data_IF_632351808709
#
_entry.id   IF_632351808709
#
_cell.length_a   1.000
_cell.length_b   1.000
_cell.length_c   1.000
_cell.angle_alpha   90.00
_cell.angle_beta   90.00
_cell.angle_gamma   90.00
#
_symmetry.space_group_name_H-M   'P 1'
#
loop_
_entity.id
_entity.type
_entity.pdbx_description
1 polymer ?
#
# COMPACT_ATOMS: atom_id res chain seq x y z
N UNK A 1 13.63 -7.85 -5.47
CA UNK A 1 12.62 -6.83 -4.58
C UNK A 1 11.82 -6.12 -5.55
N UNK A 2 11.09 -6.67 -5.90
CA UNK A 2 9.90 -6.01 -6.63
C UNK A 2 9.84 -4.35 -6.94
N UNK A 3 10.06 -3.50 -7.58
CA UNK A 3 9.76 -2.22 -7.60
C UNK A 3 8.21 -2.09 -7.39
N UNK A 4 8.07 -0.74 -6.69
CA UNK A 4 6.59 -0.53 -6.58
C UNK A 4 5.97 0.82 -7.23
N UNK A 5 5.23 0.80 -7.73
CA UNK A 5 4.41 2.20 -8.67
C UNK A 5 3.64 2.88 -8.13
N UNK A 6 3.60 3.61 -7.96
CA UNK A 6 2.28 4.46 -7.40
C UNK A 6 1.72 6.07 -8.60
N UNK A 7 0.47 5.62 -8.53
CA UNK A 7 0.17 7.14 -10.00
C UNK A 7 -0.45 7.88 -8.92
N UNK A 8 0.03 9.65 -9.44
CA UNK A 8 -0.21 10.31 -8.75
C UNK A 8 0.60 10.83 -7.05
N UNK A 9 2.26 10.88 -7.60
CA UNK A 9 3.09 11.89 -5.86
C UNK A 9 4.23 12.53 -6.43
N UNK A 10 3.57 13.64 -6.61
CA UNK A 10 4.87 14.67 -6.41
C UNK A 10 6.13 15.02 -5.74
N UNK A 11 7.14 14.30 -6.01
CA UNK A 11 8.44 14.39 -4.28
C UNK A 11 8.52 15.86 -4.44
N UNK A 12 8.75 17.18 -3.55
CA UNK A 12 10.04 17.64 -2.93
C UNK A 12 11.20 17.37 -2.21
N UNK A 13 12.47 17.47 -2.78
CA UNK A 13 13.33 17.92 -1.41
C UNK A 13 14.22 16.38 -0.86
N UNK A 14 14.86 16.03 -0.49
CA UNK A 14 16.01 15.00 0.28
C UNK A 14 15.22 14.34 1.33
N UNK A 15 14.89 13.34 1.65
CA UNK A 15 14.50 12.59 2.52
C UNK A 15 15.22 12.03 3.15
N UNK A 16 15.39 12.93 4.43
CA UNK A 16 15.80 12.03 6.27
C UNK A 16 15.04 10.26 6.73
N UNK A 17 15.98 10.11 7.20
CA UNK A 17 15.66 8.56 8.01
C UNK A 17 13.98 8.75 8.03
N UNK A 18 13.22 7.54 8.16
CA UNK A 18 11.82 7.29 8.34
C UNK A 18 11.44 8.01 9.72
N UNK A 19 11.90 7.70 10.78
CA UNK A 19 12.35 7.61 12.38
C UNK A 19 11.91 9.29 12.35
N UNK A 20 12.61 10.19 11.71
CA UNK A 20 12.90 11.29 11.59
C UNK A 20 11.43 12.55 11.46
N UNK A 21 10.84 11.58 10.38
CA UNK A 21 9.78 12.18 10.22
C UNK A 21 8.26 11.54 10.73
N UNK A 22 8.37 10.36 11.75
CA UNK A 22 6.99 10.08 12.15
C UNK A 22 6.91 11.41 13.09
N UNK A 23 6.34 12.68 13.39
CA UNK A 23 6.15 13.52 13.83
C UNK A 23 5.83 13.34 15.16
N UNK A 24 6.71 14.64 16.00
CA UNK A 24 6.23 14.34 17.57
C UNK A 24 5.06 14.33 18.27
N UNK A 25 3.97 14.48 17.54
CA UNK A 25 3.09 14.32 17.92
C UNK A 25 2.35 12.87 17.54
N UNK A 26 2.76 12.13 17.21
CA UNK A 26 2.79 10.07 16.73
C UNK A 26 3.57 9.77 17.50
N UNK A 27 4.07 10.16 19.06
CA UNK A 27 4.80 10.03 19.66
C UNK A 27 4.99 8.90 20.67
N UNK A 28 3.65 8.03 20.17
CA UNK A 28 3.68 6.94 21.06
C UNK A 28 3.92 5.64 20.23
N UNK A 29 5.08 5.69 20.62
CA UNK A 29 5.99 4.28 20.37
C UNK A 29 5.24 3.27 21.12
N UNK A 30 3.87 3.60 21.69
CA UNK A 30 2.78 2.83 22.33
C UNK A 30 1.96 2.21 21.44
N UNK A 31 1.44 2.70 20.49
CA UNK A 31 0.64 2.64 19.14
C UNK A 31 0.71 1.59 18.44
N UNK A 32 2.27 1.80 17.70
CA UNK A 32 2.63 0.81 16.79
C UNK A 32 3.21 -0.37 17.90
N UNK A 33 3.50 -0.12 19.05
CA UNK A 33 3.86 -1.89 19.86
C UNK A 33 2.10 -2.32 20.10
N UNK A 34 1.32 -1.36 20.19
CA UNK A 34 -0.25 -2.20 21.02
C UNK A 34 -0.95 -2.77 19.75
N UNK A 35 -0.71 -2.10 18.62
CA UNK A 35 -0.71 -3.17 17.06
C UNK A 35 -0.32 -4.13 16.80
N UNK A 36 0.95 -3.96 17.44
CA UNK A 36 1.87 -5.80 16.94
C UNK A 36 1.96 -6.77 17.65
N UNK A 37 0.21 -6.60 19.17
CA UNK A 37 0.89 -7.26 20.23
C UNK A 37 -1.17 -7.93 19.80
N UNK A 38 -1.56 -8.77 19.57
CA UNK A 38 -2.84 -9.78 18.94
C UNK A 38 -3.35 -9.81 20.76
N UNK A 39 -4.65 -10.22 21.09
CA UNK A 39 -5.45 -10.80 22.02
C UNK A 39 -4.68 -11.87 22.57
N UNK A 40 -4.28 -12.13 24.25
CA UNK A 40 -3.39 -13.00 24.73
C UNK A 40 -3.55 -14.21 24.34
N UNK A 41 -4.67 -14.84 23.94
CA UNK A 41 -5.33 -16.13 23.64
C UNK A 41 -4.83 -16.87 21.81
N UNK A 42 -4.60 -15.55 21.20
CA UNK A 42 -4.50 -15.33 19.71
C UNK A 42 -3.45 -16.18 19.77
N UNK A 43 -3.02 -16.99 18.72
CA UNK A 43 -1.60 -18.38 18.21
C UNK A 43 -1.31 -17.51 16.89
N UNK A 44 -0.53 -16.35 17.18
CA UNK A 44 0.50 -16.00 16.07
C UNK A 44 1.13 -17.34 15.46
N UNK A 45 1.32 -17.78 13.84
CA UNK A 45 2.31 -18.27 13.43
C UNK A 45 3.56 -17.80 13.60
N UNK A 46 4.38 -18.69 14.33
CA UNK A 46 5.84 -18.74 14.63
C UNK A 46 6.69 -17.71 13.63
N UNK A 47 6.29 -18.18 12.15
CA UNK A 47 7.34 -17.55 11.09
C UNK A 47 6.77 -15.83 11.08
N UNK A 48 5.40 -15.66 11.43
CA UNK A 48 5.18 -13.92 11.02
C UNK A 48 5.08 -13.33 12.92
N UNK A 49 5.66 -14.16 13.58
CA UNK A 49 5.87 -13.67 15.23
C UNK A 49 7.24 -13.12 14.85
N UNK A 50 8.55 -14.18 14.25
CA UNK A 50 9.56 -13.17 14.30
C UNK A 50 10.12 -12.34 13.22
N UNK A 51 9.25 -12.40 12.29
CA UNK A 51 9.08 -10.69 11.61
C UNK A 51 8.82 -10.06 12.68
N UNK A 52 7.59 -10.02 13.44
CA UNK A 52 7.29 -9.08 13.67
C UNK A 52 8.54 -8.33 14.91
N UNK A 53 9.42 -9.69 15.52
CA UNK A 53 10.16 -9.41 16.80
C UNK A 53 11.22 -8.82 15.77
N UNK A 54 11.91 -9.10 14.52
CA UNK A 54 12.81 -8.53 14.07
C UNK A 54 12.27 -7.00 13.26
N UNK A 55 11.02 -6.64 12.77
CA UNK A 55 10.41 -5.00 12.64
C UNK A 55 10.54 -4.47 14.29
N UNK A 56 10.06 -5.07 15.16
CA UNK A 56 9.99 -4.44 16.63
C UNK A 56 11.78 -3.59 16.83
N UNK A 57 12.38 -4.31 16.32
CA UNK A 57 13.92 -4.03 17.03
C UNK A 57 14.42 -3.07 15.35
N UNK A 58 14.34 -3.44 14.39
CA UNK A 58 14.57 -2.52 13.33
C UNK A 58 13.95 -1.05 13.84
N UNK A 59 13.03 -1.13 13.90
CA UNK A 59 12.13 0.06 14.77
C UNK A 59 12.66 1.15 15.26
N UNK A 60 13.29 0.44 17.05
CA UNK A 60 13.76 0.69 17.96
C UNK A 60 15.33 1.44 17.54
N UNK A 61 15.92 0.52 16.70
CA UNK A 61 16.90 1.20 16.19
C UNK A 61 17.13 2.03 15.09
N UNK A 62 16.06 2.55 14.50
CA UNK A 62 16.11 3.06 13.13
C UNK A 62 16.70 2.79 12.31
N UNK A 63 16.84 1.41 12.09
CA UNK A 63 17.83 0.69 10.69
C UNK A 63 16.68 -0.26 10.26
N UNK A 64 17.25 -1.01 8.77
CA UNK A 64 16.96 -1.88 8.31
C UNK A 64 14.90 -2.06 8.10
N UNK A 65 14.33 -0.72 7.68
CA UNK A 65 13.01 -1.01 7.29
C UNK A 65 12.86 -1.06 6.02
N UNK A 66 12.35 -2.33 5.42
CA UNK A 66 12.00 -2.77 4.42
C UNK A 66 10.87 -2.48 4.00
N UNK A 67 10.46 -2.56 2.49
CA UNK A 67 9.36 -1.89 1.57
C UNK A 67 8.16 -2.26 2.41
N UNK A 68 7.35 -3.85 2.91
CA UNK A 68 6.30 -3.68 3.28
C UNK A 68 6.12 -3.46 5.22
N UNK A 69 7.48 -3.19 5.81
CA UNK A 69 7.64 -2.21 6.94
C UNK A 69 7.25 -0.73 6.73
N UNK A 70 8.16 -0.19 5.61
CA UNK A 70 7.80 0.94 5.19
C UNK A 70 5.84 1.67 4.92
N UNK A 71 5.75 0.27 4.33
CA UNK A 71 4.20 0.34 3.74
C UNK A 71 3.08 0.57 5.40
N UNK A 72 3.43 -0.39 5.98
CA UNK A 72 2.54 -0.19 6.82
C UNK A 72 2.63 0.77 8.09
N UNK A 73 4.09 1.28 7.92
CA UNK A 73 4.46 2.73 8.75
C UNK A 73 3.40 3.86 8.20
N UNK A 74 3.28 4.23 7.00
CA UNK A 74 2.90 4.56 6.28
C UNK A 74 1.41 5.04 6.14
N UNK A 75 0.80 3.64 6.36
CA UNK A 75 -0.82 3.81 6.41
C UNK A 75 -1.11 3.91 7.97
N UNK A 76 -0.77 3.31 9.10
CA UNK A 76 -0.68 3.22 10.42
C UNK A 76 -0.61 5.01 10.79
N UNK A 77 0.61 5.40 10.21
CA UNK A 77 0.48 7.14 10.53
C UNK A 77 -0.32 7.83 9.46
N UNK A 78 -1.32 7.85 8.37
CA UNK A 78 -2.10 8.19 8.00
C UNK A 78 -3.26 8.33 8.42
N UNK A 79 -3.22 7.15 9.58
CA UNK A 79 -4.84 6.39 10.01
C UNK A 79 -4.76 7.11 11.61
N UNK A 80 -3.51 7.60 12.06
CA UNK A 80 -3.56 8.34 13.07
C UNK A 80 -3.43 9.68 13.18
N UNK A 81 -3.76 10.05 11.91
CA UNK A 81 -3.58 11.56 11.53
C UNK A 81 -5.10 11.77 11.54
N UNK A 82 -6.24 10.49 10.97
CA UNK A 82 -7.65 10.81 10.31
C UNK A 82 -7.93 10.59 9.13
N UNK A 83 -6.73 10.31 8.23
CA UNK A 83 -6.63 10.14 7.10
C UNK A 83 -7.16 7.99 7.06
N UNK A 84 -8.39 7.61 6.36
CA UNK A 84 -8.35 6.35 5.90
C UNK A 84 -7.91 5.57 4.95
N UNK A 85 -7.31 4.56 4.97
CA UNK A 85 -6.89 3.44 4.18
C UNK A 85 -7.57 2.81 3.20
N UNK A 86 -7.61 2.37 1.96
CA UNK A 86 -8.65 1.41 1.45
C UNK A 86 -7.70 0.73 0.45
N UNK A 87 -6.98 -0.93 0.95
CA UNK A 87 -6.32 -1.29 0.26
C UNK A 87 -7.08 -2.34 -0.90
N UNK A 88 -7.17 -2.77 -1.83
CA UNK A 88 -7.63 -3.66 -2.50
C UNK A 88 -6.48 -4.58 -3.78
N UNK A 89 -6.85 -5.82 -3.90
CA UNK A 89 -6.46 -6.57 -4.92
C UNK A 89 -5.91 -8.25 -4.91
N UNK A 90 -5.64 -8.38 -5.71
CA UNK A 90 -5.38 -10.34 -5.48
C UNK A 90 -4.09 -10.67 -4.13
N UNK A 91 -4.84 -11.01 -3.61
CA UNK A 91 -3.46 -11.59 -2.21
C UNK A 91 -3.20 -10.32 -1.33
N UNK A 92 -4.02 -9.29 -1.27
CA UNK A 92 -3.47 -8.01 -0.75
C UNK A 92 -3.52 -8.32 0.69
N UNK A 93 -4.25 -8.68 1.65
CA UNK A 93 -4.16 -9.73 3.06
C UNK A 93 -2.48 -9.82 3.07
N UNK A 94 -1.74 -10.44 2.41
CA UNK A 94 -0.74 -11.37 2.74
C UNK A 94 0.42 -10.16 2.47
N UNK A 95 -0.01 -9.79 0.87
CA UNK A 95 1.10 -9.24 -0.04
C UNK A 95 1.18 -10.62 -0.86
N UNK A 96 1.65 -10.61 -2.60
CA UNK A 96 1.73 -11.91 -3.16
C UNK A 96 3.15 -12.07 -3.01
N UNK A 97 4.50 -11.25 -2.50
CA UNK A 97 5.50 -12.22 -1.97
C UNK A 97 5.69 -11.83 -0.40
N UNK A 98 4.05 -11.95 0.42
CA UNK A 98 4.52 -12.45 1.63
C UNK A 98 4.90 -10.85 2.31
N UNK A 99 5.02 -10.42 1.96
CA UNK A 99 5.91 -8.96 2.61
C UNK A 99 5.08 -8.25 3.72
N UNK A 100 3.45 -7.92 3.21
CA UNK A 100 2.39 -7.59 3.99
C UNK A 100 2.33 -7.79 5.29
N UNK A 101 1.22 -9.00 4.69
CA UNK A 101 0.50 -9.61 6.49
C UNK A 101 -0.06 -8.86 7.32
N UNK A 102 -1.05 -8.09 6.37
CA UNK A 102 -1.62 -6.92 6.97
C UNK A 102 -2.93 -7.63 7.80
N UNK A 103 -3.35 -9.04 7.63
CA UNK A 103 -4.08 -9.82 8.57
C UNK A 103 -3.34 -11.20 9.19
N UNK A 104 -3.52 -11.24 10.28
CA UNK A 104 -2.77 -12.45 10.80
C UNK A 104 -4.55 -13.29 10.71
N UNK A 105 -3.84 -14.53 11.26
CA UNK A 105 -4.94 -15.70 11.57
C UNK A 105 -4.55 -16.62 12.60
N UNK A 106 -5.53 -16.51 13.71
CA UNK A 106 -5.39 -17.93 14.73
C UNK A 106 -4.70 -19.31 14.19
N UNK A 107 -3.73 -19.62 14.30
CA UNK A 107 -3.65 -21.26 13.97
C UNK A 107 -4.81 -22.53 14.32
N UNK A 108 -5.14 -22.13 15.32
CA UNK A 108 -6.28 -23.00 15.81
C UNK A 108 -7.61 -23.16 14.72
N UNK A 109 -8.22 -21.90 15.63
CA UNK A 109 -10.03 -21.37 15.31
C UNK A 109 -9.84 -20.32 13.98
N UNK A 110 -8.50 -19.92 13.21
CA UNK A 110 -8.57 -19.28 12.42
C UNK A 110 -9.49 -17.71 12.56
N UNK A 111 -9.49 -17.20 13.85
CA UNK A 111 -9.77 -16.06 13.83
C UNK A 111 -8.97 -14.97 13.64
N UNK A 112 -9.14 -14.18 13.13
CA UNK A 112 -9.07 -12.89 12.49
C UNK A 112 -8.56 -11.77 13.02
N UNK A 113 -7.62 -10.95 13.08
CA UNK A 113 -6.71 -9.80 13.80
C UNK A 113 -5.63 -9.26 12.48
N UNK A 114 -6.29 -7.72 12.52
CA UNK A 114 -5.91 -6.75 11.90
C UNK A 114 -5.22 -6.02 12.31
N UNK A 115 -4.08 -6.21 12.43
CA UNK A 115 -3.06 -4.84 13.53
C UNK A 115 -3.34 -3.71 13.13
N UNK A 116 -3.46 -3.13 12.14
CA UNK A 116 -3.66 -1.65 12.06
C UNK A 116 -5.03 -1.16 12.08
N UNK A 117 -6.23 -2.54 12.57
CA UNK A 117 -7.26 -1.87 12.94
C UNK A 117 -7.50 -1.30 14.52
N UNK A 118 -6.50 -1.82 15.23
CA UNK A 118 -6.34 -1.91 16.30
C UNK A 118 -5.50 -1.35 17.51
N UNK A 119 -4.66 -0.04 16.45
CA UNK A 119 -3.93 0.90 16.96
C UNK A 119 -4.58 2.01 18.09
N UNK A 120 -5.05 2.46 18.41
CA UNK A 120 -6.24 3.33 18.72
C UNK A 120 -7.84 3.52 18.83
N UNK A 121 -8.20 3.81 19.67
CA UNK A 121 -9.84 3.57 20.07
C UNK A 121 -10.29 4.82 18.37
N UNK A 122 -9.67 6.20 18.55
CA UNK A 122 -10.01 6.54 17.60
C UNK A 122 -9.12 6.97 16.23
N UNK A 123 -8.40 6.06 16.30
CA UNK A 123 -8.09 5.83 14.37
C UNK A 123 -8.93 6.19 13.44
N UNK A 124 -8.73 6.47 12.05
CA UNK A 124 -9.39 6.39 11.02
C UNK A 124 -9.68 4.87 10.54
N UNK A 125 -10.41 4.66 9.65
CA UNK A 125 -10.61 3.26 9.32
C UNK A 125 -9.38 2.36 8.30
N UNK A 126 -9.00 1.47 8.55
CA UNK A 126 -8.22 0.64 7.81
C UNK A 126 -9.30 -0.28 6.85
N UNK A 127 -8.97 -0.74 5.83
CA UNK A 127 -9.72 -1.74 4.77
C UNK A 127 -8.48 -2.12 4.14
N UNK A 128 -8.76 -3.52 4.09
CA UNK A 128 -7.80 -4.99 3.59
C UNK A 128 -8.48 -6.00 2.87
N UNK A 129 -8.80 -5.53 1.09
CA UNK A 129 -9.40 -6.36 0.48
C UNK A 129 -8.77 -7.30 -0.32
N UNK A 130 -8.90 -9.21 -0.19
CA UNK A 130 -8.89 -9.69 -1.08
C UNK A 130 -9.68 -9.65 -2.04
N UNK A 131 -9.04 -9.73 -3.73
CA UNK A 131 -10.27 -9.16 -4.67
C UNK A 131 -10.34 -9.87 -5.21
N UNK A 132 -11.12 -10.01 -5.97
CA UNK A 132 -11.58 -11.31 -7.31
C UNK A 132 -10.73 -10.89 -8.46
N UNK A 133 -10.61 -12.38 -8.77
CA UNK A 133 -9.84 -12.32 -10.11
C UNK A 133 -10.52 -11.67 -11.05
N UNK A 134 -10.49 -10.44 -11.43
CA UNK A 134 -10.74 -9.20 -12.75
C UNK A 134 -9.97 -7.70 -12.11
N UNK A 135 -9.24 -7.92 -12.93
CA UNK A 135 -8.37 -6.66 -12.87
C UNK A 135 -9.59 -5.54 -13.25
N UNK A 136 -9.80 -5.55 -14.55
CA UNK A 136 -10.96 -4.64 -14.86
C UNK A 136 -11.81 -4.37 -14.00
N UNK A 137 -12.35 -5.15 -13.04
CA UNK A 137 -13.72 -4.90 -12.55
C UNK A 137 -13.00 -3.95 -11.29
N UNK A 138 -12.21 -4.46 -10.53
CA UNK A 138 -11.63 -4.07 -9.26
C UNK A 138 -11.33 -2.98 -9.46
N UNK A 139 -10.29 -2.66 -10.58
CA UNK A 139 -9.81 -1.01 -10.60
C UNK A 139 -10.71 -0.32 -11.12
N UNK A 140 -11.99 -0.28 -11.85
CA UNK A 140 -13.07 0.33 -12.02
C UNK A 140 -13.47 1.06 -10.77
N UNK A 141 -13.86 -0.61 -9.98
CA UNK A 141 -14.48 -0.16 -8.20
C UNK A 141 -14.02 0.86 -7.63
N UNK A 142 -12.85 0.64 -7.28
CA UNK A 142 -11.81 1.29 -6.76
C UNK A 142 -11.48 2.58 -6.95
N UNK A 143 -11.90 3.11 -8.72
CA UNK A 143 -11.59 4.17 -9.20
C UNK A 143 -12.97 4.86 -8.92
N UNK A 144 -14.08 4.26 -9.30
CA UNK A 144 -14.79 4.66 -8.81
C UNK A 144 -14.69 5.42 -6.91
N UNK A 145 -15.02 4.70 -6.11
CA UNK A 145 -14.64 4.54 -5.50
C UNK A 145 -13.87 5.63 -4.61
N UNK A 146 -12.61 6.22 -5.36
CA UNK A 146 -12.03 7.15 -4.71
C UNK A 146 -12.57 8.41 -5.41
N UNK A 147 -13.26 8.64 -5.99
CA UNK A 147 -14.40 9.78 -6.92
C UNK A 147 -15.00 10.15 -5.32
N UNK A 148 -15.76 8.85 -5.30
CA UNK A 148 -16.74 9.14 -3.97
C UNK A 148 -16.33 9.58 -2.42
N UNK A 149 -14.94 8.84 -2.86
CA UNK A 149 -14.05 9.82 -0.83
C UNK A 149 -12.65 9.93 -0.78
N UNK A 150 -13.02 11.29 -1.39
CA UNK A 150 -11.46 12.36 -1.89
C UNK A 150 -10.26 11.84 -0.61
N UNK A 151 -10.83 11.92 0.21
CA UNK A 151 -9.87 12.25 1.77
C UNK A 151 -9.51 10.50 1.90
N UNK A 152 -9.60 9.85 1.36
CA UNK A 152 -9.25 8.53 1.71
C UNK A 152 -8.10 8.03 0.92
N UNK A 153 -6.85 7.48 1.22
CA UNK A 153 -5.70 6.91 0.62
C UNK A 153 -6.41 5.64 -0.01
N UNK A 154 -6.72 5.63 -1.18
CA UNK A 154 -7.20 4.17 -2.17
C UNK A 154 -6.48 3.44 -2.91
N UNK A 155 -6.07 2.33 -2.57
CA UNK A 155 -5.16 1.50 -3.61
C UNK A 155 -5.47 0.39 -4.25
N UNK A 156 -5.54 0.46 -5.61
CA UNK A 156 -5.50 -1.15 -6.39
C UNK A 156 -3.86 -1.59 -6.20
N UNK A 157 -3.83 -2.97 -5.66
CA UNK A 157 -2.49 -3.27 -5.98
C UNK A 157 -2.53 -4.47 -6.92
N UNK A 158 -1.91 -4.90 -7.98
CA UNK A 158 -2.18 -5.74 -9.12
C UNK A 158 -1.18 -6.99 -8.32
N UNK A 159 -1.40 -7.83 -8.98
CA UNK A 159 -0.71 -9.58 -8.19
C UNK A 159 0.43 -8.95 -8.85
N UNK A 160 0.86 -8.99 -10.01
CA UNK A 160 1.68 -8.43 -10.65
C UNK A 160 1.88 -7.27 -11.87
N UNK A 161 2.27 -6.54 -12.09
CA UNK A 161 2.19 -4.88 -12.69
C UNK A 161 2.12 -5.71 -14.01
N UNK A 162 2.63 -6.70 -14.54
CA UNK A 162 2.17 -6.81 -15.80
C UNK A 162 0.63 -7.19 -16.03
N UNK A 163 -0.39 -7.69 -15.29
CA UNK A 163 -1.75 -7.69 -14.98
C UNK A 163 -2.31 -6.79 -15.09
N UNK A 164 -2.03 -5.30 -15.04
CA UNK A 164 -2.43 -3.69 -15.14
C UNK A 164 -3.07 -4.36 -16.39
N UNK A 165 -2.53 -4.94 -17.83
CA UNK A 165 -3.24 -5.22 -19.22
C UNK A 165 -4.69 -5.77 -19.11
N UNK A 166 -5.09 -6.30 -18.52
CA UNK A 166 -6.78 -6.83 -17.88
C UNK A 166 -7.12 -5.83 -17.64
N UNK A 167 -6.30 -4.84 -16.92
CA UNK A 167 -7.71 -3.30 -16.84
C UNK A 167 -7.44 -1.87 -17.64
N UNK A 168 -6.62 -2.19 -18.84
CA UNK A 168 -6.09 -1.40 -19.97
C UNK A 168 -7.41 0.09 -20.10
N UNK A 169 -8.46 -0.78 -20.51
CA UNK A 169 -9.54 0.10 -20.56
C UNK A 169 -9.81 0.85 -19.77
N UNK A 170 -9.91 0.79 -18.48
CA UNK A 170 -10.31 1.27 -17.53
C UNK A 170 -9.27 2.80 -17.09
N UNK A 171 -7.82 2.10 -17.31
CA UNK A 171 -6.72 3.07 -17.27
C UNK A 171 -7.05 4.11 -18.11
N UNK A 172 -6.97 4.03 -19.89
CA UNK A 172 -7.41 4.72 -20.82
C UNK A 172 -8.14 5.10 -20.29
N UNK A 173 -9.33 5.14 -20.18
CA UNK A 173 -10.74 5.85 -20.63
C UNK A 173 -11.34 6.67 -19.26
N UNK A 174 -10.35 6.38 -18.59
CA UNK A 174 -11.14 6.88 -17.17
C UNK A 174 -10.09 7.22 -15.96
N UNK A 175 -8.85 6.67 -15.70
CA UNK A 175 -8.14 7.00 -15.04
C UNK A 175 -7.12 7.88 -15.76
N UNK A 176 -6.67 7.79 -16.94
CA UNK A 176 -5.78 8.97 -17.71
C UNK A 176 -6.49 9.81 -18.15
N UNK A 177 -7.46 9.93 -18.44
CA UNK A 177 -8.50 11.17 -19.26
C UNK A 177 -9.60 10.88 -18.74
N UNK A 178 -9.96 11.06 -17.24
CA UNK A 178 -11.59 11.29 -16.35
C UNK A 178 -10.96 13.14 -16.00
N UNK A 179 -10.27 13.54 -15.95
CA UNK A 179 -10.10 14.79 -15.50
C UNK A 179 -10.28 15.44 -17.19
N UNK A 180 -9.87 15.29 -18.62
CA UNK A 180 -10.31 15.93 -19.16
C UNK A 180 -11.53 15.95 -19.86
N UNK A 181 -11.98 14.57 -19.89
CA UNK A 181 -13.41 14.21 -20.32
C UNK A 181 -14.41 14.82 -18.95
N UNK A 182 -14.24 14.64 -18.20
CA UNK A 182 -15.19 14.96 -17.14
C UNK A 182 -14.84 16.08 -15.96
N UNK A 183 -13.63 16.56 -15.72
CA UNK A 183 -13.27 17.67 -14.99
C UNK A 183 -13.34 16.31 -13.16
N UNK A 184 -13.33 15.27 -13.32
CA UNK A 184 -12.90 14.49 -12.13
C UNK A 184 -11.89 14.09 -11.98
N UNK A 185 -10.84 14.59 -10.59
CA UNK A 185 -9.53 14.24 -10.08
C UNK A 185 -9.78 13.37 -9.29
N UNK A 186 -8.77 11.69 -9.34
CA UNK A 186 -8.79 10.80 -8.38
C UNK A 186 -7.63 10.72 -7.76
N UNK A 187 -7.22 10.04 -6.44
CA UNK A 187 -6.36 10.28 -5.77
C UNK A 187 -6.34 8.83 -5.76
N UNK A 188 -6.64 8.30 -6.50
CA UNK A 188 -6.36 6.17 -6.47
C UNK A 188 -4.98 5.96 -6.89
N UNK A 189 -4.35 5.40 -5.96
CA UNK A 189 -2.86 4.84 -6.50
C UNK A 189 -2.89 3.20 -6.61
N UNK A 190 -2.52 3.15 -8.19
CA UNK A 190 -1.98 1.85 -8.58
C UNK A 190 -0.51 1.31 -7.97
N UNK A 191 -0.50 0.42 -7.17
CA UNK A 191 0.27 -0.33 -7.11
C UNK A 191 0.87 -1.68 -8.11
N UNK A 192 2.17 -1.07 -8.57
CA UNK A 192 2.58 -2.23 -9.31
C UNK A 192 3.49 -3.34 -9.34
N UNK A 193 4.01 -4.35 -8.62
CA UNK A 193 5.16 -5.04 -8.32
C UNK A 193 5.18 -5.33 -9.65
N UNK A 194 6.96 -5.01 -9.95
CA UNK A 194 7.51 -6.16 -10.93
C UNK A 194 8.99 -6.14 -10.91
N UNK A 195 9.85 -6.66 -11.13
CA UNK A 195 11.47 -7.23 -11.57
C UNK A 195 11.73 -8.00 -12.54
N UNK A 196 13.23 -7.72 -13.07
CA UNK A 196 13.17 -8.61 -14.03
C UNK A 196 13.52 -10.42 -13.59
N UNK A 197 13.74 -10.62 -12.71
CA UNK A 197 13.35 -12.23 -12.56
C UNK A 197 12.15 -12.20 -11.72
N UNK A 198 11.36 -12.13 -12.34
CA UNK A 198 9.83 -12.56 -12.40
C UNK A 198 9.95 -13.96 -12.85
N UNK A 199 9.17 -14.55 -12.14
CA UNK A 199 8.41 -16.33 -12.53
C UNK A 199 8.29 -17.00 -13.56
N UNK A 200 8.03 -15.74 -14.56
CA UNK A 200 7.53 -16.04 -15.91
C UNK A 200 7.45 -15.19 -17.15
N UNK A 201 6.68 -14.87 -18.16
CA UNK A 201 6.90 -14.39 -19.08
C UNK A 201 6.08 -13.01 -18.78
N UNK A 202 5.62 -12.97 -17.89
CA UNK A 202 4.40 -11.83 -17.56
C UNK A 202 4.34 -11.47 -16.40
N UNK A 203 5.23 -11.98 -15.67
CA UNK A 203 5.77 -11.62 -14.19
C UNK A 203 6.77 -10.70 -13.65
N UNK A 204 7.17 -10.01 -14.73
CA UNK A 204 8.56 -9.19 -14.71
C UNK A 204 8.31 -7.88 -15.19
N UNK A 205 7.51 -7.40 -16.17
CA UNK A 205 7.35 -6.31 -16.22
C UNK A 205 5.74 -5.41 -15.76
N UNK A 206 5.97 -4.13 -15.10
CA UNK A 206 5.08 -3.65 -14.85
C UNK A 206 4.49 -3.01 -16.72
N UNK A 207 5.15 -2.96 -17.64
CA UNK A 207 5.19 -2.49 -18.75
C UNK A 207 5.30 -0.45 -18.53
N UNK A 208 6.15 0.36 -17.40
CA UNK A 208 6.59 0.85 -17.54
C UNK A 208 5.76 2.32 -18.61
N UNK A 209 6.60 1.70 -19.65
CA UNK A 209 6.37 2.59 -21.27
C UNK A 209 4.94 3.21 -21.30
N UNK A 210 3.99 2.35 -21.10
CA UNK A 210 2.92 2.83 -21.24
C UNK A 210 1.96 3.79 -20.32
N UNK A 211 2.47 3.70 -19.11
CA UNK A 211 2.33 4.79 -18.19
C UNK A 211 2.79 5.81 -18.58
N UNK A 212 4.11 5.85 -19.01
CA UNK A 212 4.47 7.23 -19.47
C UNK A 212 4.55 7.85 -20.57
N UNK A 213 4.20 7.06 -21.71
CA UNK A 213 3.27 7.45 -22.94
C UNK A 213 1.51 7.99 -22.40
N UNK A 214 1.45 7.51 -21.61
CA UNK A 214 -0.16 7.93 -21.15
C UNK A 214 0.04 9.33 -20.35
N UNK A 215 1.45 10.01 -19.83
CA UNK A 215 1.50 11.13 -18.84
C UNK A 215 1.31 12.42 -19.74
N UNK A 216 0.54 13.29 -19.93
CA UNK A 216 0.00 14.68 -20.49
C UNK A 216 -0.58 15.37 -19.56
N UNK A 217 -0.16 16.48 -19.24
CA UNK A 217 -0.71 17.94 -18.43
C UNK A 217 -0.74 17.29 -16.56
N UNK A 218 -0.22 16.32 -16.17
CA UNK A 218 -0.19 16.27 -14.87
C UNK A 218 -1.04 15.22 -14.57
N UNK A 219 -1.98 14.52 -15.41
CA UNK A 219 -2.87 13.70 -15.24
C UNK A 219 -2.86 12.42 -14.61
N UNK A 220 -1.54 12.00 -14.05
CA UNK A 220 -1.03 11.16 -13.77
C UNK A 220 0.13 10.75 -13.50
N UNK A 221 1.17 10.31 -11.94
CA UNK A 221 1.91 10.65 -12.08
C UNK A 221 3.01 9.43 -11.51
N UNK A 222 3.91 8.72 -12.47
CA UNK A 222 4.71 7.68 -12.50
C UNK A 222 6.01 7.63 -11.59
N UNK A 223 5.93 7.13 -10.53
CA UNK A 223 7.22 6.81 -9.68
C UNK A 223 7.87 5.28 -9.48
N UNK A 224 9.12 5.35 -9.71
CA UNK A 224 9.56 4.13 -9.30
C UNK A 224 10.59 4.62 -8.36
N UNK A 225 10.35 3.88 -7.03
CA UNK A 225 11.03 4.17 -5.88
C UNK A 225 12.30 3.22 -5.71
N UNK A 226 13.49 3.73 -5.26
CA UNK A 226 14.50 3.34 -4.65
C UNK A 226 14.66 2.79 -3.59
N UNK A 227 14.47 3.49 -2.08
CA UNK A 227 14.07 3.43 -1.10
C UNK A 227 12.89 3.18 -0.36
N UNK A 228 12.80 2.33 0.63
CA UNK A 228 11.23 2.39 1.55
C UNK A 228 11.22 3.60 2.23
N UNK A 229 12.35 4.25 2.39
CA UNK A 229 11.99 5.87 2.80
C UNK A 229 11.44 6.63 1.85
N UNK A 230 11.72 6.60 0.40
CA UNK A 230 10.98 7.45 -0.62
C UNK A 230 9.48 7.13 -0.91
N UNK A 231 9.09 5.16 -0.58
CA UNK A 231 7.98 4.71 -1.00
C UNK A 231 7.30 5.26 0.47
N UNK A 232 7.48 5.08 1.50
CA UNK A 232 6.53 5.93 3.04
C UNK A 232 6.50 6.64 2.55
N UNK A 233 7.49 7.76 2.04
CA UNK A 233 6.85 9.45 1.91
C UNK A 233 5.84 9.64 1.01
N UNK A 234 5.96 8.74 -0.06
CA UNK A 234 5.26 8.75 -1.61
C UNK A 234 4.07 8.39 -0.93
N UNK A 235 3.76 7.36 -0.71
CA UNK A 235 1.71 6.94 0.55
C UNK A 235 1.39 8.07 1.15
N UNK A 236 2.18 8.95 1.52
CA UNK A 236 1.77 9.68 2.46
C UNK A 236 1.29 11.04 1.99
N UNK A 237 2.07 11.48 0.62
CA UNK A 237 1.61 12.96 0.27
C UNK A 237 0.29 12.78 -1.01
#
# INVERSE_FOLDING_TARGET
MPAIWATKVVLPAPLGPITAWISPGITSKSSLSVATTPPKDFRLNPKIKRQLDAKKKNFAEGKNIDWGFAEQLAFGSLMLEGTPVRLSGQDSKRGTFSHRHAAWYDAEDRTRYIPLVNMEDRQAKFCVYNSLLSEAAVLAFDYGYSLDYPKMLAIWEAQFGDFANGAQVIIDQFIMSGEDKWGTVSDLVMLLPHGFEGQGPEHSSARLERFLQGCAEDNIVVCNFTTPAQFFHALRR
#
